data_IF_182890568953
#
_entry.id   IF_182890568953
#
_cell.length_a   1.000
_cell.length_b   1.000
_cell.length_c   1.000
_cell.angle_alpha   90.00
_cell.angle_beta   90.00
_cell.angle_gamma   90.00
#
_symmetry.space_group_name_H-M   'P 1'
#
loop_
_entity.id
_entity.type
_entity.pdbx_description
1 polymer ?
#
# COMPACT_ATOMS: atom_id res chain seq x y z
N UNK A 1 15.89 -1.11 1.52
CA UNK A 1 16.08 -2.44 2.56
C UNK A 1 17.55 -2.91 1.72
N UNK A 2 17.80 -3.67 0.40
CA UNK A 2 18.70 -4.52 0.59
C UNK A 2 20.37 -4.11 -0.06
N UNK A 3 20.12 -2.96 -0.47
CA UNK A 3 21.09 -2.31 -1.22
C UNK A 3 21.79 -1.29 -0.47
N UNK A 4 20.95 -0.40 0.40
CA UNK A 4 21.54 0.17 1.63
C UNK A 4 21.40 -0.48 2.90
N UNK A 5 21.34 -1.63 2.90
CA UNK A 5 21.61 -2.17 4.13
C UNK A 5 20.48 -1.75 5.43
N UNK A 6 19.49 -1.13 4.91
CA UNK A 6 18.61 -0.62 5.70
C UNK A 6 17.75 -2.06 6.96
N UNK A 7 17.77 -1.89 8.05
CA UNK A 7 17.13 -3.18 8.75
C UNK A 7 15.94 -2.95 8.79
N UNK A 8 15.35 -4.39 8.76
CA UNK A 8 13.95 -4.17 8.83
C UNK A 8 12.91 -3.40 9.60
N UNK A 9 13.19 -3.31 10.75
CA UNK A 9 12.62 -2.43 11.65
C UNK A 9 12.70 -0.97 12.05
N UNK A 10 14.22 -0.94 10.33
CA UNK A 10 14.03 0.57 10.58
C UNK A 10 13.01 0.85 9.24
N UNK A 11 13.09 0.39 8.32
CA UNK A 11 12.41 0.56 7.20
C UNK A 11 10.70 0.20 8.01
N UNK A 12 10.53 -0.53 8.76
CA UNK A 12 8.72 -0.66 9.61
C UNK A 12 8.22 0.45 9.90
N UNK A 13 8.91 1.82 10.25
CA UNK A 13 8.79 2.70 11.03
C UNK A 13 7.75 3.84 9.77
N UNK A 14 8.31 3.72 8.70
CA UNK A 14 7.63 4.26 7.42
C UNK A 14 6.30 3.93 7.48
N UNK A 15 5.57 3.11 8.05
CA UNK A 15 4.26 2.95 8.21
C UNK A 15 3.66 4.11 8.89
N UNK A 16 4.38 4.48 10.03
CA UNK A 16 3.73 5.28 11.03
C UNK A 16 3.35 6.87 10.09
N UNK A 17 3.91 6.66 9.04
CA UNK A 17 4.23 8.11 8.01
C UNK A 17 2.64 8.24 7.23
N UNK A 18 2.91 6.77 6.38
CA UNK A 18 1.97 6.47 5.81
C UNK A 18 0.59 6.79 5.33
N UNK A 19 0.38 8.18 5.13
CA UNK A 19 -0.87 8.97 5.24
C UNK A 19 -1.53 9.64 3.90
N UNK A 20 -1.69 8.72 2.78
CA UNK A 20 -2.20 8.75 1.22
C UNK A 20 -3.29 10.29 1.63
N UNK A 21 -3.56 11.07 2.11
CA UNK A 21 -4.84 11.80 2.16
C UNK A 21 -5.73 12.47 0.87
N UNK A 22 -4.84 12.58 -0.25
CA UNK A 22 -5.57 12.66 -1.75
C UNK A 22 -5.86 11.09 -2.34
N UNK A 23 -5.67 10.11 -1.55
CA UNK A 23 -5.70 8.39 -2.32
C UNK A 23 -7.23 8.41 -2.78
N UNK A 24 -7.60 8.12 -3.70
CA UNK A 24 -8.55 8.06 -4.51
C UNK A 24 -8.95 6.82 -5.70
N UNK A 25 -9.52 5.29 -5.47
CA UNK A 25 -9.41 4.34 -6.34
C UNK A 25 -9.91 4.89 -7.47
N UNK A 26 -11.24 5.34 -6.99
CA UNK A 26 -12.19 5.63 -8.70
C UNK A 26 -11.65 7.08 -9.57
N UNK A 27 -11.22 7.75 -8.87
CA UNK A 27 -9.61 8.36 -9.85
C UNK A 27 -9.21 8.04 -10.64
N UNK A 28 -8.05 6.60 -10.14
CA UNK A 28 -7.17 5.98 -10.72
C UNK A 28 -7.55 4.75 -11.55
N UNK A 29 -8.57 4.33 -11.48
CA UNK A 29 -9.67 3.34 -12.03
C UNK A 29 -10.22 4.20 -13.28
N UNK A 30 -10.76 5.46 -13.03
CA UNK A 30 -11.66 6.40 -13.98
C UNK A 30 -10.20 6.22 -14.65
N UNK A 31 -9.33 7.09 -14.56
CA UNK A 31 -8.16 7.35 -15.66
C UNK A 31 -7.51 6.27 -16.56
N UNK A 32 -7.22 4.81 -15.57
CA UNK A 32 -6.82 3.95 -16.13
C UNK A 32 -8.24 3.47 -17.45
N UNK A 33 -9.44 3.56 -17.46
CA UNK A 33 -9.75 3.17 -18.68
C UNK A 33 -10.04 4.55 -19.68
N UNK A 34 -9.95 5.96 -19.09
CA UNK A 34 -9.72 6.74 -20.03
C UNK A 34 -8.23 6.66 -21.13
N UNK A 35 -7.23 6.23 -20.61
CA UNK A 35 -6.12 5.84 -21.43
C UNK A 35 -6.38 4.70 -22.22
N UNK A 36 -7.79 3.73 -22.51
CA UNK A 36 -7.45 2.44 -22.80
C UNK A 36 -6.93 1.12 -21.79
N UNK A 37 -6.71 1.16 -20.90
CA UNK A 37 -6.57 0.44 -20.31
C UNK A 37 -7.59 -0.79 -20.11
N UNK A 38 -7.16 -2.15 -19.63
CA UNK A 38 -8.43 -3.24 -19.68
C UNK A 38 -8.19 -4.00 -18.36
N UNK A 39 -6.66 -4.08 -18.03
CA UNK A 39 -6.90 -4.27 -16.20
C UNK A 39 -5.49 -3.47 -15.58
N UNK A 40 -5.32 -3.70 -14.19
CA UNK A 40 -4.98 -3.41 -13.52
C UNK A 40 -4.24 -4.79 -12.60
N UNK A 41 -2.84 -4.23 -12.72
CA UNK A 41 -1.86 -5.31 -11.69
C UNK A 41 -1.45 -4.55 -10.19
N UNK A 42 -2.38 -4.40 -8.89
CA UNK A 42 -2.05 -3.95 -7.53
C UNK A 42 -1.04 -5.04 -7.07
N UNK A 43 0.21 -4.07 -6.65
CA UNK A 43 1.35 -4.41 -5.90
C UNK A 43 0.15 -4.76 -4.41
N UNK A 44 -0.39 -6.01 -4.49
CA UNK A 44 -0.93 -6.30 -2.75
C UNK A 44 -0.10 -6.46 -1.80
N UNK A 45 1.05 -6.98 -1.65
CA UNK A 45 2.54 -6.60 -1.07
C UNK A 45 3.56 -6.62 -1.98
N UNK A 46 4.82 -6.47 -1.40
CA UNK A 46 6.29 -6.22 -2.39
C UNK A 46 6.95 -6.96 -1.04
N UNK A 47 8.82 -6.90 -1.30
CA UNK A 47 9.37 -7.48 -0.98
C UNK A 47 9.45 -6.80 0.37
N UNK A 48 9.66 -6.29 1.01
CA UNK A 48 9.16 -5.08 2.22
C UNK A 48 8.23 -6.10 3.05
N UNK A 49 7.55 -6.64 2.72
CA UNK A 49 5.99 -7.40 3.31
C UNK A 49 5.23 -6.90 3.96
N UNK A 50 4.80 -4.90 3.40
CA UNK A 50 3.68 -4.31 3.69
C UNK A 50 2.71 -4.66 3.28
N UNK A 51 1.33 -5.09 3.79
CA UNK A 51 0.51 -5.46 2.80
C UNK A 51 -0.56 -4.26 2.89
N UNK A 52 -0.81 -4.06 1.45
CA UNK A 52 -1.53 -2.99 1.10
C UNK A 52 -3.25 -3.25 1.30
N UNK A 53 -3.65 -4.47 1.69
CA UNK A 53 -4.96 -4.68 2.63
C UNK A 53 -5.07 -5.23 3.97
N UNK A 54 -6.38 -5.23 4.42
CA UNK A 54 -6.33 -5.53 5.98
C UNK A 54 -6.01 -7.03 6.39
N UNK A 55 -4.83 -7.73 5.98
CA UNK A 55 -4.15 -8.83 6.36
C UNK A 55 -4.95 -8.97 8.08
N UNK A 56 -5.00 -10.50 7.86
CA UNK A 56 -5.35 -11.20 9.28
C UNK A 56 -3.72 -11.87 9.78
N UNK A 57 -3.41 -12.19 8.53
CA UNK A 57 -2.03 -13.01 9.08
C UNK A 57 -0.77 -11.84 9.71
N UNK A 58 -0.76 -10.30 9.69
CA UNK A 58 -0.02 -9.73 10.10
C UNK A 58 -0.55 -8.45 10.36
N UNK A 59 0.10 -7.35 11.69
CA UNK A 59 -0.21 -6.17 11.59
C UNK A 59 0.55 -5.20 10.61
N UNK A 60 1.53 -5.70 9.96
CA UNK A 60 2.30 -4.83 9.48
C UNK A 60 1.39 -4.67 8.31
N UNK A 61 0.16 -3.76 7.74
CA UNK A 61 -0.37 -3.85 6.95
C UNK A 61 -0.93 -2.45 6.86
N UNK A 62 -1.90 -2.06 5.71
CA UNK A 62 -2.20 -0.44 5.74
C UNK A 62 -3.26 0.43 6.92
N UNK A 63 -4.14 -1.02 7.12
CA UNK A 63 -4.96 -0.63 8.00
C UNK A 63 -4.91 -0.44 9.65
N UNK A 64 -3.79 -1.42 9.64
CA UNK A 64 -3.25 -1.44 10.72
C UNK A 64 -2.09 -0.69 11.44
N UNK A 65 -0.96 -0.47 10.98
CA UNK A 65 0.08 0.11 10.84
C UNK A 65 0.29 1.58 10.42
N UNK A 66 -0.34 2.21 9.73
CA UNK A 66 -0.45 3.35 9.47
C UNK A 66 -1.71 4.36 10.11
N UNK A 67 -1.57 5.55 9.96
CA UNK A 67 -2.41 6.56 10.05
C UNK A 67 -3.59 6.43 9.28
N UNK A 68 -3.64 5.82 8.06
CA UNK A 68 -4.53 5.77 7.12
C UNK A 68 -5.78 5.22 7.06
N UNK A 69 -5.15 4.25 7.83
CA UNK A 69 -6.56 3.05 8.21
C UNK A 69 -7.66 2.66 7.16
N UNK A 70 -7.46 2.69 5.68
CA UNK A 70 -8.28 2.55 4.88
C UNK A 70 -7.57 1.08 4.40
N UNK A 71 -8.26 0.25 4.09
CA UNK A 71 -7.94 -1.01 3.03
C UNK A 71 -7.70 -0.48 1.45
N UNK A 72 -6.76 -0.02 0.84
CA UNK A 72 -6.52 0.44 -0.28
C UNK A 72 -6.76 -0.69 -1.59
N UNK A 73 -6.80 -1.66 -1.27
CA UNK A 73 -6.81 -2.93 -2.29
C UNK A 73 -8.62 -3.24 -1.99
N UNK A 74 -9.37 -3.45 -1.38
CA UNK A 74 -10.56 -2.73 -0.63
C UNK A 74 -11.62 -2.21 -1.25
N UNK A 75 -10.96 -0.62 -2.12
CA UNK A 75 -11.78 -0.23 -2.32
C UNK A 75 -11.62 -0.20 -3.77
#
# INVERSE_FOLDING_TARGET
MNYLDIPVKEYEKLAEQFNPVEFNAEAIVKKAKEWGMRYIVFTSKHHEGFAMYHSQCSKYNVVDATPFKRDILGE
#
